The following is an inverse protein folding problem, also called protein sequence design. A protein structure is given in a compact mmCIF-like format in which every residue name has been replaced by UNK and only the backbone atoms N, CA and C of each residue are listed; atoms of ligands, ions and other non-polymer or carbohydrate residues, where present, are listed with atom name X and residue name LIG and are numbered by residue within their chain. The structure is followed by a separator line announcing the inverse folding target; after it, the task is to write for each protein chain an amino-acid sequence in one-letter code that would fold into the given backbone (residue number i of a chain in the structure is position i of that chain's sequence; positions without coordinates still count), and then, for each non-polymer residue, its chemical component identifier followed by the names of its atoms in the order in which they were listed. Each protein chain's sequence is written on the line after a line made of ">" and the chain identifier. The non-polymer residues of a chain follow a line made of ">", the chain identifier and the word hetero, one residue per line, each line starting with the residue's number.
data_IF_786335518310
#
_entry.id   IF_786335518310
#
_cell.length_a   1.000
_cell.length_b   1.000
_cell.length_c   1.000
_cell.angle_alpha   90.00
_cell.angle_beta   90.00
_cell.angle_gamma   90.00
#
_symmetry.space_group_name_H-M   'P 1'
#
loop_
_entity.id
_entity.type
_entity.pdbx_description
1 polymer ?
#
# COMPACT_ATOMS: atom_id res chain seq x y z
N UNK A 1 13.21 -8.56 11.75
CA UNK A 1 14.22 -7.52 10.36
C UNK A 1 13.97 -6.40 10.64
N UNK A 2 14.82 -5.39 10.16
CA UNK A 2 15.10 -3.93 10.43
C UNK A 2 14.20 -3.49 9.54
N UNK A 3 13.39 -2.46 10.11
CA UNK A 3 12.60 -1.37 9.18
C UNK A 3 13.15 -0.83 8.21
N UNK A 4 12.99 -0.37 6.85
CA UNK A 4 13.34 0.37 5.87
C UNK A 4 12.73 1.50 5.95
N UNK A 5 13.90 2.26 6.26
CA UNK A 5 13.50 4.40 6.38
C UNK A 5 13.32 4.54 4.48
N UNK A 6 12.32 4.71 3.85
CA UNK A 6 11.81 4.72 2.62
C UNK A 6 11.88 6.04 2.39
N UNK A 7 12.39 7.39 3.15
CA UNK A 7 12.33 8.32 3.09
C UNK A 7 14.25 8.68 2.36
N UNK A 8 14.85 7.97 3.40
CA UNK A 8 16.22 7.86 3.03
C UNK A 8 16.88 7.35 2.10
N UNK A 9 15.74 6.37 1.00
CA UNK A 9 16.30 6.01 -0.02
C UNK A 9 15.66 6.35 -0.98
N UNK A 10 15.10 7.66 -0.85
CA UNK A 10 14.53 8.59 -1.96
C UNK A 10 13.19 8.33 -2.42
N UNK A 11 12.26 7.15 -1.38
CA UNK A 11 10.62 7.44 -1.38
C UNK A 11 9.73 8.26 -0.49
N UNK A 12 9.73 9.16 -0.58
CA UNK A 12 9.35 10.09 0.56
C UNK A 12 7.76 10.06 0.31
N UNK A 13 7.15 9.89 -0.52
CA UNK A 13 5.69 9.53 -0.48
C UNK A 13 4.93 8.35 -0.21
N UNK A 14 4.33 8.30 1.22
CA UNK A 14 3.73 7.27 1.49
C UNK A 14 2.23 7.38 1.33
N UNK A 15 1.73 6.36 0.33
CA UNK A 15 -0.05 6.36 0.28
C UNK A 15 -0.41 5.30 0.37
N UNK A 16 -2.02 5.03 0.97
CA UNK A 16 -2.56 3.98 1.06
C UNK A 16 -3.49 4.07 0.05
N UNK A 17 -3.33 3.04 -0.95
CA UNK A 17 -4.72 3.11 -2.26
C UNK A 17 -5.45 1.56 -2.07
N UNK A 18 -6.92 2.29 -1.81
CA UNK A 18 -7.67 1.24 -1.63
C UNK A 18 -8.53 0.37 -2.95
N UNK A 19 -8.47 -0.79 -3.07
CA UNK A 19 -9.13 -0.85 -4.51
C UNK A 19 -10.47 -2.03 -4.43
N UNK A 20 -11.26 -1.98 -5.45
CA UNK A 20 -12.39 -2.77 -5.10
C UNK A 20 -12.22 -3.72 -6.28
N UNK A 21 -11.78 -4.90 -5.41
CA UNK A 21 -10.93 -6.12 -6.71
C UNK A 21 -12.48 -6.98 -6.78
N UNK A 22 -12.63 -7.31 -8.20
CA UNK A 22 -13.23 -8.27 -8.74
C UNK A 22 -12.85 -9.63 -7.84
N UNK A 23 -13.94 -10.16 -7.51
CA UNK A 23 -13.08 -12.15 -7.39
C UNK A 23 -12.51 -12.88 -8.72
N UNK A 24 -13.07 -12.39 -9.79
CA UNK A 24 -12.15 -12.93 -11.15
C UNK A 24 -10.96 -12.75 -12.02
N UNK A 25 -10.41 -11.52 -11.10
CA UNK A 25 -9.65 -10.48 -11.53
C UNK A 25 -8.23 -11.35 -10.26
N UNK A 26 -8.59 -11.64 -9.22
CA UNK A 26 -7.34 -11.69 -8.36
C UNK A 26 -6.10 -12.59 -9.05
N UNK A 27 -6.88 -13.51 -9.77
CA UNK A 27 -5.15 -14.38 -10.33
C UNK A 27 -4.24 -13.25 -10.90
N UNK A 28 -4.29 -12.50 -11.46
CA UNK A 28 -4.56 -11.37 -12.61
C UNK A 28 -3.79 -10.15 -11.38
N UNK A 29 -4.70 -10.23 -10.62
CA UNK A 29 -3.97 -8.96 -9.21
C UNK A 29 -2.81 -9.59 -8.41
N UNK A 30 -3.11 -11.14 -7.61
CA UNK A 30 -1.45 -10.77 -6.92
C UNK A 30 -0.33 -10.96 -7.79
N UNK A 31 -0.53 -11.42 -8.77
CA UNK A 31 1.31 -11.67 -9.52
C UNK A 31 1.18 -9.83 -9.57
N UNK A 32 0.96 -9.30 -10.07
CA UNK A 32 1.14 -7.61 -10.68
C UNK A 32 1.45 -7.45 -9.31
N UNK A 33 0.77 -7.40 -7.79
CA UNK A 33 0.94 -6.66 -7.02
C UNK A 33 2.49 -6.85 -6.51
N UNK A 34 2.81 -8.30 -6.47
CA UNK A 34 3.84 -9.00 -5.60
C UNK A 34 4.82 -8.27 -6.54
N UNK A 35 5.01 -8.03 -8.10
CA UNK A 35 6.13 -7.42 -9.03
C UNK A 35 6.03 -5.96 -8.95
N UNK A 36 5.45 -5.45 -8.20
CA UNK A 36 5.34 -3.45 -7.91
C UNK A 36 6.49 -3.10 -6.45
N UNK A 37 7.49 -2.95 -6.91
CA UNK A 37 8.63 -2.58 -5.97
C UNK A 37 8.09 -1.37 -5.71
N UNK A 38 7.03 -0.20 -5.53
CA UNK A 38 6.35 0.69 -5.03
C UNK A 38 5.36 0.03 -3.99
N UNK A 39 5.04 -1.22 -3.81
CA UNK A 39 4.29 -1.89 -3.39
C UNK A 39 5.05 -2.42 -1.97
N UNK A 40 4.53 -1.43 -0.49
CA UNK A 40 5.44 -2.41 0.53
C UNK A 40 4.63 -3.29 1.80
N UNK A 41 3.18 -2.98 1.44
CA UNK A 41 2.19 -4.31 2.05
C UNK A 41 0.73 -4.29 1.27
N UNK A 42 0.49 -5.17 1.53
CA UNK A 42 -0.91 -4.97 0.71
C UNK A 42 -1.71 -6.57 1.58
N UNK A 43 -3.05 -5.76 2.11
CA UNK A 43 -3.83 -6.58 3.10
C UNK A 43 -5.23 -6.72 2.40
N UNK A 44 -5.94 -7.82 2.65
CA UNK A 44 -7.07 -8.23 2.09
C UNK A 44 -7.82 -7.89 3.41
N UNK A 45 -9.12 -6.91 3.36
CA UNK A 45 -9.59 -6.44 4.08
C UNK A 45 -11.41 -6.50 4.33
N UNK A 46 -12.24 -6.39 4.90
CA UNK A 46 -13.95 -6.40 4.59
C UNK A 46 -13.97 -5.26 3.99
N UNK A 47 -15.27 -5.38 3.18
CA UNK A 47 -15.71 -4.56 3.22
C UNK A 47 -15.44 -4.01 1.81
N UNK A 48 -16.50 -2.94 0.29
CA UNK A 48 -16.19 -2.68 -0.74
C UNK A 48 -14.89 -2.34 -1.75
N UNK A 49 -14.04 -2.05 -0.51
CA UNK A 49 -12.29 -2.15 -1.36
C UNK A 49 -11.69 -2.78 -0.26
N UNK A 50 -11.90 -4.17 -1.06
CA UNK A 50 -11.18 -5.33 -0.27
C UNK A 50 -9.84 -5.31 -0.10
N UNK A 51 -9.35 -4.92 -0.93
CA UNK A 51 -7.54 -4.37 -0.76
C UNK A 51 -6.95 -3.17 -0.33
N UNK A 52 -5.70 -3.20 0.27
CA UNK A 52 -5.53 -1.96 0.71
C UNK A 52 -4.23 -2.28 0.55
N UNK A 53 -3.46 -1.27 -0.41
CA UNK A 53 -2.06 -1.42 -0.91
C UNK A 53 -1.61 -0.19 0.02
N UNK A 54 -0.15 -0.36 0.65
CA UNK A 54 0.59 0.38 1.08
C UNK A 54 1.64 0.94 0.28
N UNK A 55 1.81 2.11 -0.39
CA UNK A 55 2.84 2.07 -1.20
C UNK A 55 3.70 3.64 -0.93
N UNK A 56 4.72 3.26 -1.78
CA UNK A 56 6.27 4.07 -1.59
C UNK A 56 6.18 4.47 -3.15
N UNK A 57 6.57 6.04 -2.97
CA UNK A 57 7.02 6.96 -4.40
C UNK A 57 7.67 7.84 -4.02
N UNK A 58 8.71 8.18 -5.13
CA UNK A 58 9.44 9.47 -5.22
C UNK A 58 8.66 10.79 -5.58
N UNK A 59 7.59 10.65 -6.48
CA UNK A 59 6.75 11.93 -6.70
C UNK A 59 5.50 11.28 -6.57
N UNK A 60 4.69 12.22 -7.23
CA UNK A 60 3.27 12.61 -7.41
C UNK A 60 2.74 11.89 -8.74
N UNK A 61 3.65 11.99 -9.66
CA UNK A 61 3.58 11.84 -10.79
C UNK A 61 3.64 10.19 -11.01
N UNK A 62 4.64 9.56 -10.11
CA UNK A 62 5.10 8.07 -10.13
C UNK A 62 3.76 7.28 -9.30
N UNK A 63 2.85 8.38 -8.42
CA UNK A 63 1.75 7.64 -7.85
C UNK A 63 0.78 7.50 -8.86
N UNK A 64 0.49 8.65 -9.23
CA UNK A 64 -0.24 8.86 -10.47
C UNK A 64 -0.67 8.10 -11.42
N UNK A 65 0.74 7.34 -12.07
CA UNK A 65 0.81 6.42 -12.91
C UNK A 65 0.71 5.42 -12.43
N UNK A 66 0.69 5.01 -11.45
CA UNK A 66 0.65 3.37 -10.39
C UNK A 66 -1.08 3.32 -10.64
N UNK A 67 -1.78 4.43 -9.67
CA UNK A 67 -3.09 4.48 -9.73
C UNK A 67 -3.85 3.86 -11.07
N UNK A 68 -3.77 4.77 -11.98
CA UNK A 68 -4.10 4.23 -13.80
C UNK A 68 -3.51 3.06 -14.14
N UNK A 69 -2.59 2.05 -13.86
CA UNK A 69 -2.52 1.20 -14.17
C UNK A 69 -3.47 -0.40 -13.43
N UNK A 70 -3.14 0.42 -11.81
CA UNK A 70 -4.14 0.20 -11.06
C UNK A 70 -5.64 -0.13 -11.49
N UNK A 71 -6.19 0.79 -11.51
CA UNK A 71 -7.68 1.16 -11.75
C UNK A 71 -8.28 -0.16 -13.00
N UNK A 72 -7.11 -0.98 -13.81
CA UNK A 72 -7.87 -1.77 -14.62
C UNK A 72 -8.27 -3.18 -13.93
N UNK A 73 -7.53 -3.10 -12.87
CA UNK A 73 -8.76 -4.03 -11.73
C UNK A 73 -10.06 -3.56 -10.73
N UNK A 74 -9.93 -2.28 -11.07
CA UNK A 74 -11.66 -2.22 -10.46
C UNK A 74 -11.26 -0.34 -9.96
N UNK A 75 -12.21 0.00 -9.13
CA UNK A 75 -12.33 1.20 -8.82
C UNK A 75 -11.60 1.45 -7.25
N UNK A 76 -10.70 2.47 -7.46
CA UNK A 76 -9.66 2.95 -6.86
C UNK A 76 -9.81 4.38 -5.56
N UNK A 77 -9.50 4.18 -4.11
CA UNK A 77 -9.27 5.55 -3.39
C UNK A 77 -7.87 5.54 -3.12
N UNK A 78 -7.52 6.84 -3.04
CA UNK A 78 -5.92 6.86 -2.54
C UNK A 78 -6.01 8.03 -1.38
N UNK A 79 -5.37 7.75 -0.57
CA UNK A 79 -4.54 7.99 0.83
C UNK A 79 -3.23 8.85 0.62
N UNK A 80 -2.83 10.15 0.51
CA UNK A 80 -1.74 10.31 0.71
C UNK A 80 -1.27 11.11 1.98
N UNK A 81 -0.05 10.17 2.95
CA UNK A 81 0.01 10.40 4.62
C UNK A 81 0.85 11.94 4.29
N UNK A 82 0.18 12.37 4.96
CA UNK A 82 0.81 14.08 5.59
C UNK A 82 1.79 13.44 6.33
N UNK A 83 1.38 12.80 7.88
CA UNK A 83 2.53 12.98 8.91
C UNK A 83 1.70 11.47 9.37
N UNK A 84 3.15 10.67 10.29
CA UNK A 84 2.61 9.70 10.58
C UNK A 84 3.01 10.07 12.16
N UNK A 85 1.75 9.61 13.21
CA UNK A 85 1.69 10.06 14.65
C UNK A 85 2.88 8.66 15.62
N UNK A 86 2.78 7.49 14.85
CA UNK A 86 3.30 6.20 15.39
C UNK A 86 4.02 5.56 14.29
N UNK A 87 5.11 5.82 14.28
CA UNK A 87 5.51 4.80 13.29
C UNK A 87 5.52 3.03 13.98
N UNK A 88 5.38 2.24 12.59
CA UNK A 88 5.06 0.59 13.07
C UNK A 88 6.35 0.29 13.77
N UNK A 89 5.73 -0.21 15.01
CA UNK A 89 6.53 -0.49 16.38
C UNK A 89 5.52 -2.13 16.53
N UNK A 90 6.45 -2.77 17.54
CA UNK A 90 6.31 -4.52 18.18
C UNK A 90 5.15 -3.78 19.06
N UNK A 91 4.31 -4.52 18.90
CA UNK A 91 3.16 -4.87 19.98
C UNK A 91 4.15 -5.33 21.44
N UNK A 92 3.99 -5.20 22.99
CA UNK A 92 4.26 -5.42 23.88
C UNK A 92 3.28 -6.43 24.39
N UNK A 93 3.45 -7.87 24.34
CA UNK A 93 2.76 -8.20 25.52
C UNK A 93 2.34 -7.78 26.67
N UNK A 94 0.72 -8.02 27.60
CA UNK A 94 0.53 -6.83 28.48
C UNK A 94 1.49 -7.36 30.00
N UNK A 95 2.01 -8.85 29.85
CA UNK A 95 2.48 -9.54 31.35
C UNK A 95 3.83 -9.56 30.77
N UNK A 96 4.37 -8.63 30.18
CA UNK A 96 5.76 -8.09 30.01
C UNK A 96 5.68 -6.54 30.20
N UNK A 97 4.22 -5.99 30.98
CA UNK A 97 4.61 -4.54 30.83
C UNK A 97 4.97 -4.66 32.62
#
# INVERSE_FOLDING_TARGET
>A
HAAVDCEKLGYPIKAFVSLCLAPKDKDEFYPYVKGCRNVVGCDCVTGKYSQILTCRFKTTKDLDEFINDLQRFGETQTQIVFSTSVEPRALVPEDEE
#
